data_IF_542951609767
#
_entry.id   IF_542951609767
#
_cell.length_a   1.000
_cell.length_b   1.000
_cell.length_c   1.000
_cell.angle_alpha   90.00
_cell.angle_beta   90.00
_cell.angle_gamma   90.00
#
_symmetry.space_group_name_H-M   'P 1'
#
loop_
_entity.id
_entity.type
_entity.pdbx_description
1 polymer ?
#
# COMPACT_ATOMS: atom_id res chain seq x y z
N UNK A 1 -9.37 34.00 -69.44
CA UNK A 1 -9.29 33.53 -68.26
C UNK A 1 -10.64 32.52 -67.38
N UNK A 2 -11.29 32.64 -67.83
CA UNK A 2 -12.39 31.64 -67.38
C UNK A 2 -12.35 30.12 -67.69
N UNK A 3 -11.74 29.36 -68.32
CA UNK A 3 -11.43 28.03 -68.91
C UNK A 3 -11.03 27.31 -67.04
N UNK A 4 -9.89 27.65 -66.52
CA UNK A 4 -9.41 27.67 -65.41
C UNK A 4 -10.07 27.44 -64.48
N UNK A 5 -10.84 28.33 -63.89
CA UNK A 5 -11.71 28.22 -62.79
C UNK A 5 -13.04 27.26 -62.85
N UNK A 6 -13.76 27.14 -64.14
CA UNK A 6 -14.36 25.52 -64.15
C UNK A 6 -13.98 24.49 -64.59
N UNK A 7 -12.71 24.51 -64.55
CA UNK A 7 -11.91 23.09 -64.29
C UNK A 7 -11.89 22.56 -63.12
N UNK A 8 -11.31 23.74 -62.51
CA UNK A 8 -10.88 23.28 -60.69
C UNK A 8 -12.17 22.99 -59.61
N UNK A 9 -13.38 23.83 -60.66
CA UNK A 9 -14.17 23.51 -60.10
C UNK A 9 -14.95 22.23 -60.58
N UNK A 10 -14.73 22.09 -61.79
CA UNK A 10 -15.39 20.45 -62.16
C UNK A 10 -14.37 19.48 -61.15
N UNK A 11 -13.50 19.43 -61.39
CA UNK A 11 -12.40 18.61 -60.70
C UNK A 11 -12.47 18.72 -59.10
N UNK A 12 -13.01 19.75 -58.05
CA UNK A 12 -13.53 19.85 -56.93
C UNK A 12 -14.49 18.75 -56.89
N UNK A 13 -15.79 19.48 -57.62
CA UNK A 13 -17.07 18.75 -57.48
C UNK A 13 -16.72 17.24 -57.98
N UNK A 14 -16.20 16.99 -58.89
CA UNK A 14 -15.88 15.48 -58.95
C UNK A 14 -15.09 14.40 -58.02
N UNK A 15 -14.59 15.15 -57.04
CA UNK A 15 -13.68 14.45 -55.98
C UNK A 15 -14.82 13.59 -55.21
N UNK A 16 -14.86 12.05 -54.87
CA UNK A 16 -15.42 11.46 -54.30
C UNK A 16 -14.85 11.76 -52.71
N UNK A 17 -15.54 11.67 -51.67
CA UNK A 17 -15.88 12.03 -50.23
C UNK A 17 -15.08 11.06 -49.71
N UNK A 18 -13.80 11.41 -49.07
CA UNK A 18 -12.83 10.54 -48.45
C UNK A 18 -13.79 9.77 -47.43
N UNK A 19 -13.72 8.48 -47.69
CA UNK A 19 -14.26 7.46 -46.58
C UNK A 19 -14.19 7.66 -45.48
N UNK A 20 -12.74 8.14 -45.44
CA UNK A 20 -12.32 8.36 -43.69
C UNK A 20 -12.65 9.89 -43.28
N UNK A 21 -13.21 10.33 -43.93
CA UNK A 21 -13.84 11.95 -43.47
C UNK A 21 -14.57 12.07 -42.07
N UNK A 22 -15.64 11.48 -42.19
CA UNK A 22 -16.08 11.18 -41.25
C UNK A 22 -15.71 10.60 -39.49
N UNK A 23 -14.60 9.69 -40.00
CA UNK A 23 -14.10 9.16 -38.82
C UNK A 23 -13.20 10.62 -38.07
N UNK A 24 -12.59 11.13 -39.30
CA UNK A 24 -11.56 12.30 -38.66
C UNK A 24 -12.36 13.19 -38.40
N UNK A 25 -13.57 13.57 -38.63
CA UNK A 25 -14.56 14.91 -37.86
C UNK A 25 -14.75 14.06 -36.48
N UNK A 26 -15.21 13.15 -36.52
CA UNK A 26 -15.86 12.24 -35.13
C UNK A 26 -14.88 12.66 -34.58
N UNK A 27 -13.48 11.71 -34.37
CA UNK A 27 -12.33 12.18 -33.95
C UNK A 27 -12.38 13.38 -33.23
N UNK A 28 -11.84 14.48 -34.22
CA UNK A 28 -11.78 16.12 -33.82
C UNK A 28 -12.99 16.46 -32.23
N UNK A 29 -13.83 15.92 -32.86
CA UNK A 29 -15.40 16.01 -31.90
C UNK A 29 -15.10 15.49 -30.29
N UNK A 30 -14.92 14.41 -30.89
CA UNK A 30 -14.60 13.61 -29.44
C UNK A 30 -13.09 13.92 -28.55
N UNK A 31 -12.24 14.18 -29.42
CA UNK A 31 -11.12 14.93 -28.32
C UNK A 31 -11.29 16.45 -28.44
N UNK A 32 -12.22 17.06 -28.81
CA UNK A 32 -12.23 18.72 -28.36
C UNK A 32 -13.23 18.56 -26.72
N UNK A 33 -14.28 17.79 -26.87
CA UNK A 33 -15.62 17.60 -25.79
C UNK A 33 -14.96 16.69 -24.57
N UNK A 34 -13.75 15.67 -24.82
CA UNK A 34 -12.74 15.11 -23.73
C UNK A 34 -11.77 15.74 -23.00
N UNK A 35 -11.32 16.74 -24.25
CA UNK A 35 -10.22 17.73 -23.39
C UNK A 35 -10.89 19.05 -22.27
N UNK A 36 -12.33 19.38 -22.83
CA UNK A 36 -13.25 20.29 -22.03
C UNK A 36 -13.50 19.79 -21.07
N UNK A 37 -13.83 18.40 -20.89
CA UNK A 37 -14.39 17.67 -19.86
C UNK A 37 -12.84 17.47 -18.63
N UNK A 38 -11.78 16.80 -19.13
CA UNK A 38 -10.52 16.62 -18.48
C UNK A 38 -10.03 18.50 -17.78
N UNK A 39 -10.86 19.67 -18.47
CA UNK A 39 -10.15 20.33 -18.19
C UNK A 39 -10.59 20.93 -16.85
N UNK A 40 -11.94 20.90 -16.24
CA UNK A 40 -12.76 21.23 -15.58
C UNK A 40 -12.67 20.15 -13.96
N UNK A 41 -12.51 18.88 -14.31
CA UNK A 41 -12.04 18.07 -13.65
C UNK A 41 -10.30 18.52 -12.87
N UNK A 42 -9.51 18.62 -13.64
CA UNK A 42 -7.89 18.89 -12.99
C UNK A 42 -8.41 20.26 -11.26
N UNK A 43 -8.44 20.94 -11.79
CA UNK A 43 -8.85 22.28 -10.36
C UNK A 43 -9.93 21.65 -9.72
N UNK A 44 -10.84 20.92 -9.93
CA UNK A 44 -11.59 20.75 -8.83
C UNK A 44 -10.91 19.04 -7.88
N UNK A 45 -10.32 18.65 -8.98
CA UNK A 45 -9.33 17.41 -8.29
C UNK A 45 -8.20 17.82 -7.48
N UNK A 46 -7.78 18.91 -7.72
CA UNK A 46 -6.21 19.28 -7.14
C UNK A 46 -6.99 20.04 -5.93
N UNK A 47 -8.31 21.05 -6.27
CA UNK A 47 -8.67 21.73 -5.17
C UNK A 47 -9.04 20.53 -4.04
N UNK A 48 -9.65 19.09 -4.34
CA UNK A 48 -10.18 18.62 -2.99
C UNK A 48 -8.98 18.14 -2.42
N UNK A 49 -7.45 17.41 -3.28
CA UNK A 49 -6.55 17.23 -3.26
C UNK A 49 -5.58 18.40 -2.19
N UNK A 50 -5.41 19.27 -2.17
CA UNK A 50 -5.54 20.49 -1.38
C UNK A 50 -6.53 20.57 -0.09
N UNK A 51 -7.46 20.50 -0.27
CA UNK A 51 -8.31 20.58 1.05
C UNK A 51 -8.18 19.06 1.75
N UNK A 52 -7.72 18.15 1.02
CA UNK A 52 -7.35 17.01 1.99
C UNK A 52 -5.61 17.01 2.20
N UNK A 53 -5.19 17.66 1.81
CA UNK A 53 -3.90 18.32 2.63
C UNK A 53 -3.73 18.97 3.68
N UNK A 54 -4.41 20.01 3.65
CA UNK A 54 -4.34 21.11 4.68
C UNK A 54 -5.33 20.21 5.37
N UNK A 55 -5.81 19.58 5.13
CA UNK A 55 -7.15 19.02 6.73
C UNK A 55 -6.01 17.80 7.52
N UNK A 56 -5.28 16.82 6.35
CA UNK A 56 -4.35 16.05 7.06
C UNK A 56 -3.23 16.93 7.69
N UNK A 57 -2.97 18.43 7.47
CA UNK A 57 -1.71 18.65 8.17
C UNK A 57 -2.30 19.70 9.04
N UNK A 58 -3.72 20.17 9.43
CA UNK A 58 -4.32 20.66 10.20
C UNK A 58 -4.85 19.44 11.28
N UNK A 59 -5.07 18.09 11.63
CA UNK A 59 -5.03 17.00 12.33
C UNK A 59 -3.65 16.86 12.45
N UNK A 60 -2.63 17.12 11.76
CA UNK A 60 -0.73 16.57 12.55
C UNK A 60 -0.66 17.99 13.29
N UNK A 61 -0.85 19.35 12.88
CA UNK A 61 -0.52 20.24 13.56
C UNK A 61 -1.26 21.34 14.83
N UNK A 62 -2.41 20.18 14.78
CA UNK A 62 -3.16 20.83 16.03
C UNK A 62 -3.69 19.95 16.87
N UNK A 63 -3.41 19.46 17.83
CA UNK A 63 -4.20 18.82 18.31
C UNK A 63 -5.45 18.37 18.93
N UNK A 64 -6.14 20.10 19.55
CA UNK A 64 -7.29 20.51 19.28
C UNK A 64 -8.78 20.41 18.18
N UNK A 65 -7.91 20.62 17.17
CA UNK A 65 -8.79 20.13 15.88
C UNK A 65 -8.64 18.39 15.92
N UNK A 66 -7.90 17.75 15.99
CA UNK A 66 -7.74 16.18 16.33
C UNK A 66 -8.91 15.72 16.97
N UNK A 67 -8.54 16.28 18.19
CA UNK A 67 -9.98 15.87 19.31
C UNK A 67 -11.34 16.52 18.30
N UNK A 68 -11.16 17.33 18.15
CA UNK A 68 -12.96 17.97 17.47
C UNK A 68 -13.09 16.61 16.44
N UNK A 69 -12.49 16.54 15.83
CA UNK A 69 -13.02 15.48 14.42
C UNK A 69 -12.66 14.29 14.86
N UNK A 70 -12.23 13.54 16.06
CA UNK A 70 -12.43 12.31 16.30
C UNK A 70 -13.55 12.29 17.27
N UNK A 71 -14.72 13.36 17.51
CA UNK A 71 -16.21 13.66 17.94
C UNK A 71 -17.31 13.41 16.65
N UNK A 72 -16.65 13.24 15.52
CA UNK A 72 -18.06 13.55 14.16
C UNK A 72 -18.13 12.19 13.53
N UNK A 73 -18.91 11.68 13.71
CA UNK A 73 -19.35 9.85 13.33
C UNK A 73 -18.97 9.75 11.88
N UNK A 74 -18.30 8.97 11.44
CA UNK A 74 -17.48 8.71 10.13
C UNK A 74 -15.65 9.02 10.52
N UNK A 75 -15.52 10.32 10.54
CA UNK A 75 -14.40 10.80 10.57
C UNK A 75 -13.60 11.06 12.00
N UNK A 76 -14.24 10.23 13.21
CA UNK A 76 -13.53 9.80 14.34
C UNK A 76 -13.12 8.19 14.21
N UNK A 77 -13.36 7.66 13.23
CA UNK A 77 -12.59 6.54 13.17
C UNK A 77 -10.69 6.69 11.95
N UNK A 78 -10.98 7.66 11.23
CA UNK A 78 -10.09 8.18 10.54
C UNK A 78 -8.44 9.09 11.84
N UNK A 79 -9.46 9.74 11.87
CA UNK A 79 -8.79 10.88 13.12
C UNK A 79 -7.60 9.73 14.05
N UNK A 80 -7.91 8.70 14.36
CA UNK A 80 -7.18 7.62 15.07
C UNK A 80 -5.95 7.83 14.78
N UNK A 81 -5.52 7.50 13.65
CA UNK A 81 -4.04 7.26 12.58
C UNK A 81 -3.72 8.61 12.04
N UNK A 82 -2.76 9.17 12.70
CA UNK A 82 -2.06 10.58 11.38
C UNK A 82 -0.59 10.13 11.46
N UNK A 83 -0.02 10.95 10.11
CA UNK A 83 1.16 11.05 9.85
C UNK A 83 1.73 11.98 10.67
N UNK A 84 2.36 11.76 11.87
CA UNK A 84 3.50 12.28 12.48
C UNK A 84 4.64 12.69 11.82
N UNK A 85 5.52 12.32 11.02
CA UNK A 85 6.51 12.19 10.71
C UNK A 85 6.77 11.62 9.40
N UNK A 86 7.32 12.37 8.13
CA UNK A 86 7.12 12.30 6.84
C UNK A 86 8.48 13.12 6.14
N UNK A 87 9.29 11.91 6.10
CA UNK A 87 10.95 12.90 5.46
C UNK A 87 10.71 11.67 4.08
N UNK A 88 12.10 12.92 3.53
CA UNK A 88 12.80 11.68 2.49
C UNK A 88 14.24 12.27 2.25
N UNK A 89 14.79 11.66 2.37
CA UNK A 89 16.23 11.49 1.46
C UNK A 89 16.61 10.90 0.68
N UNK A 90 17.25 12.09 -0.21
CA UNK A 90 17.23 12.00 -1.99
C UNK A 90 18.70 12.25 -2.01
N UNK A 91 19.97 11.37 -2.33
CA UNK A 91 21.60 11.41 -2.27
C UNK A 91 21.82 11.22 -3.42
N UNK A 92 22.91 10.55 -3.84
CA UNK A 92 23.19 9.72 -4.61
C UNK A 92 23.41 8.17 -4.54
N UNK A 93 23.88 7.99 -2.81
CA UNK A 93 23.73 6.91 -2.41
C UNK A 93 22.69 6.77 -1.79
N UNK A 94 21.75 7.50 -1.41
CA UNK A 94 19.82 7.02 -0.45
C UNK A 94 19.04 7.50 -1.23
N UNK A 95 17.84 6.73 -1.28
CA UNK A 95 16.63 7.04 -1.41
C UNK A 95 15.33 6.33 -0.40
N UNK A 96 15.53 7.01 0.59
CA UNK A 96 14.89 7.11 1.52
C UNK A 96 13.51 8.03 1.98
N UNK A 97 12.09 6.89 1.70
CA UNK A 97 11.20 8.28 2.25
C UNK A 97 10.45 7.07 3.24
N UNK A 98 9.87 8.23 4.41
CA UNK A 98 9.65 7.27 5.29
C UNK A 98 7.90 8.27 5.79
N UNK A 99 6.88 7.90 6.12
CA UNK A 99 5.47 8.04 5.82
C UNK A 99 5.28 7.22 7.25
N UNK A 100 5.73 7.88 8.36
CA UNK A 100 5.83 7.19 9.66
C UNK A 100 4.27 7.83 10.38
N UNK A 101 3.26 6.80 10.82
CA UNK A 101 1.99 6.65 11.59
C UNK A 101 2.25 7.24 13.28
N UNK A 102 1.39 8.04 13.51
CA UNK A 102 1.02 7.82 14.80
C UNK A 102 -0.51 8.06 15.53
N UNK A 103 -0.62 7.32 16.29
CA UNK A 103 -1.92 7.42 16.86
C UNK A 103 -2.23 8.50 18.02
N UNK A 104 -3.54 9.21 17.80
CA UNK A 104 -3.90 10.10 19.13
C UNK A 104 -5.26 9.69 19.21
N UNK A 105 -6.10 10.77 20.01
CA UNK A 105 -7.42 10.90 19.82
C UNK A 105 -8.15 9.20 20.58
N UNK A 106 -7.62 8.32 20.91
CA UNK A 106 -7.80 6.97 21.29
C UNK A 106 -8.40 7.54 22.70
N UNK A 107 -8.61 8.54 23.90
CA UNK A 107 -9.13 8.33 25.13
C UNK A 107 -8.01 7.60 26.10
N UNK A 108 -6.96 7.41 25.47
CA UNK A 108 -6.14 6.53 26.13
C UNK A 108 -4.41 6.98 25.96
N UNK A 109 -4.34 7.84 26.89
CA UNK A 109 -2.52 8.83 26.49
C UNK A 109 -1.76 7.80 26.71
N UNK A 110 -1.84 6.80 27.56
CA UNK A 110 -0.38 5.88 27.62
C UNK A 110 -0.28 4.78 27.01
N UNK A 111 -1.71 4.81 26.11
CA UNK A 111 -1.41 4.24 24.75
C UNK A 111 -0.68 4.40 23.74
N UNK A 112 -1.55 5.77 23.80
CA UNK A 112 -0.72 6.22 22.71
C UNK A 112 0.71 6.43 22.86
N UNK A 113 1.15 6.91 24.03
CA UNK A 113 2.72 7.41 23.95
C UNK A 113 3.40 5.60 23.41
N UNK A 114 3.15 4.54 24.27
CA UNK A 114 3.79 3.39 24.19
C UNK A 114 3.72 2.76 22.92
N UNK A 115 2.92 3.03 21.85
CA UNK A 115 2.59 2.83 20.76
C UNK A 115 3.24 4.26 19.92
N UNK A 116 3.33 4.77 20.15
CA UNK A 116 4.09 5.81 19.11
C UNK A 116 5.58 5.90 19.16
N UNK A 117 6.15 5.92 20.85
CA UNK A 117 7.23 5.79 21.20
C UNK A 117 7.70 4.29 20.46
N UNK A 118 6.81 3.13 20.60
CA UNK A 118 7.82 1.87 19.53
C UNK A 118 7.61 1.80 17.91
N UNK A 119 6.65 2.32 18.03
CA UNK A 119 6.81 2.74 16.02
C UNK A 119 7.84 3.40 15.54
N UNK A 120 8.39 4.55 16.33
CA UNK A 120 9.30 5.30 16.12
C UNK A 120 10.69 4.48 16.29
N UNK A 121 10.62 4.09 17.94
CA UNK A 121 12.29 3.45 17.81
C UNK A 121 12.10 2.16 16.71
N UNK A 122 11.42 1.69 16.32
CA UNK A 122 11.59 0.48 15.34
C UNK A 122 11.33 0.98 13.98
N UNK A 123 10.85 1.88 13.60
CA UNK A 123 11.27 3.03 11.95
C UNK A 123 12.92 3.34 12.01
N UNK A 124 13.18 4.22 13.63
CA UNK A 124 14.50 4.65 13.26
C UNK A 124 15.41 3.50 13.21
N UNK A 125 15.58 2.46 14.10
CA UNK A 125 16.22 1.41 14.00
C UNK A 125 16.06 0.55 12.59
N UNK A 126 15.10 0.70 11.59
CA UNK A 126 14.78 0.34 10.42
C UNK A 126 16.01 0.89 9.28
N UNK A 127 16.24 2.32 9.68
CA UNK A 127 16.62 3.17 8.66
C UNK A 127 18.03 3.47 9.36
N UNK A 128 18.27 2.87 10.36
CA UNK A 128 19.68 3.17 10.59
C UNK A 128 20.06 1.34 10.18
N UNK A 129 19.92 0.58 9.98
CA UNK A 129 20.27 -0.87 10.12
C UNK A 129 20.28 -0.78 8.30
N UNK A 130 19.28 -0.43 7.54
CA UNK A 130 19.26 -0.16 6.16
C UNK A 130 20.53 1.02 5.73
N UNK A 131 20.55 2.03 6.34
CA UNK A 131 21.76 2.67 5.68
C UNK A 131 23.32 2.54 6.52
N UNK A 132 23.22 1.43 7.27
CA UNK A 132 24.58 0.75 7.78
C UNK A 132 25.14 0.01 6.98
N UNK A 133 23.82 -1.25 6.28
CA UNK A 133 24.03 -2.46 5.51
C UNK A 133 24.59 -1.46 4.44
N UNK A 134 24.07 -0.67 3.77
CA UNK A 134 24.31 -0.43 2.54
C UNK A 134 25.50 0.17 2.39
N UNK A 135 26.23 1.05 3.67
CA UNK A 135 27.58 1.69 3.99
C UNK A 135 28.35 0.51 3.46
N UNK A 136 28.24 -0.92 4.33
CA UNK A 136 29.16 -1.60 4.01
C UNK A 136 29.41 -2.40 3.06
N UNK A 137 28.28 -2.58 2.21
CA UNK A 137 28.18 -2.82 1.11
C UNK A 137 28.92 -2.41 -0.05
N UNK A 138 28.34 -0.46 0.02
CA UNK A 138 29.10 0.15 -0.91
C UNK A 138 30.32 -0.24 -1.09
N UNK A 139 31.02 0.60 0.65
CA UNK A 139 32.55 0.02 1.34
C UNK A 139 33.64 -1.34 0.09
N UNK A 140 32.50 -2.68 0.96
CA UNK A 140 33.09 -3.79 0.04
C UNK A 140 33.27 -3.55 -1.84
N UNK A 141 32.21 -3.38 -2.62
CA UNK A 141 31.85 -3.36 -3.86
C UNK A 141 33.19 -2.16 -4.14
N UNK A 142 33.34 -0.71 -3.36
CA UNK A 142 34.43 -0.32 -4.04
C UNK A 142 35.96 -0.95 -3.93
N UNK A 143 35.96 -1.67 -2.54
CA UNK A 143 36.99 -2.28 -2.61
C UNK A 143 37.43 -3.89 -3.86
N UNK A 144 36.24 -4.17 -4.26
CA UNK A 144 36.29 -4.85 -5.13
C UNK A 144 36.37 -4.13 -6.46
N UNK A 145 36.71 -2.83 -6.64
CA UNK A 145 36.92 -2.61 -8.18
C UNK A 145 35.69 -2.14 -8.56
N UNK A 146 34.56 -1.77 -7.89
CA UNK A 146 33.37 -1.33 -8.82
C UNK A 146 32.91 0.06 -8.64
N UNK A 147 33.50 0.73 -9.91
CA UNK A 147 32.95 2.22 -9.86
C UNK A 147 31.61 2.66 -9.14
N UNK A 148 32.18 3.42 -7.67
CA UNK A 148 30.67 4.06 -7.29
C UNK A 148 29.83 4.68 -7.75
N UNK A 149 29.88 5.50 -8.85
CA UNK A 149 29.03 5.83 -9.72
C UNK A 149 28.16 5.01 -10.37
N UNK A 150 28.57 3.94 -10.85
CA UNK A 150 27.40 2.63 -10.90
C UNK A 150 26.78 2.15 -10.05
N UNK A 151 27.21 2.27 -8.43
CA UNK A 151 26.35 1.50 -6.96
C UNK A 151 24.73 2.04 -7.44
N UNK A 152 24.11 0.69 -6.89
CA UNK A 152 22.45 1.64 -6.41
C UNK A 152 22.51 2.17 -5.21
N UNK A 153 21.99 3.29 -5.04
CA UNK A 153 21.64 3.93 -3.98
C UNK A 153 20.50 2.78 -2.93
N UNK A 154 20.57 3.23 -1.52
CA UNK A 154 19.93 1.95 -0.64
C UNK A 154 18.48 2.90 -0.95
N UNK A 155 17.58 1.87 -1.21
CA UNK A 155 15.85 2.53 -1.70
C UNK A 155 15.02 1.36 -0.82
N UNK A 156 14.47 2.53 -0.04
CA UNK A 156 13.38 2.11 1.43
C UNK A 156 12.74 3.38 1.34
N UNK A 157 11.36 2.35 1.29
CA UNK A 157 10.08 3.01 1.52
C UNK A 157 9.22 2.75 2.63
N UNK A 158 9.07 3.29 3.63
CA UNK A 158 8.21 2.95 4.86
C UNK A 158 6.76 3.86 4.86
N UNK A 159 5.82 2.89 4.37
CA UNK A 159 4.07 3.48 4.34
C UNK A 159 3.50 3.01 5.44
N UNK A 160 2.54 3.68 5.46
CA UNK A 160 1.42 2.44 6.40
C UNK A 160 -0.09 2.55 5.66
N UNK A 161 -1.10 1.75 6.36
CA UNK A 161 -2.34 1.62 6.11
C UNK A 161 -3.45 1.18 7.41
N UNK A 162 -4.30 2.25 7.47
CA UNK A 162 -5.24 1.94 8.11
C UNK A 162 -5.94 0.92 7.62
N UNK A 163 -6.28 -0.75 8.11
CA UNK A 163 -7.03 -1.90 7.88
C UNK A 163 -8.38 -1.41 8.56
N UNK A 164 -8.93 -1.03 9.90
CA UNK A 164 -9.99 -0.99 10.67
C UNK A 164 -9.82 -0.33 11.56
N UNK A 165 -10.77 0.75 12.17
CA UNK A 165 -10.78 1.29 13.19
C UNK A 165 -11.89 1.99 13.75
N UNK A 166 -12.17 1.59 14.86
CA UNK A 166 -13.64 1.01 15.76
C UNK A 166 -13.87 1.74 16.77
N UNK A 167 -14.75 1.99 17.62
CA UNK A 167 -14.70 2.42 19.32
C UNK A 167 -13.79 1.42 20.09
N UNK A 168 -13.81 0.48 19.86
CA UNK A 168 -13.06 -1.04 20.88
C UNK A 168 -11.23 -0.94 20.62
N UNK A 169 -11.54 -1.22 18.79
CA UNK A 169 -10.43 -1.78 18.32
C UNK A 169 -9.73 -1.15 17.25
N UNK A 170 -8.25 -1.05 16.71
CA UNK A 170 -7.50 -0.45 15.65
C UNK A 170 -6.74 -1.23 15.44
N UNK A 171 -6.50 -1.28 13.90
CA UNK A 171 -5.56 -2.18 13.21
C UNK A 171 -5.47 -1.41 11.85
N UNK A 172 -3.88 -1.21 12.29
CA UNK A 172 -3.49 -0.97 10.91
C UNK A 172 -1.93 -1.77 10.85
N UNK A 173 -0.99 -1.44 9.26
CA UNK A 173 0.28 -1.69 9.09
C UNK A 173 1.22 -0.88 8.68
N UNK A 174 2.00 -1.08 9.33
CA UNK A 174 3.41 -0.51 8.31
C UNK A 174 3.96 -1.38 7.59
N UNK A 175 4.19 -1.09 6.16
CA UNK A 175 5.19 -1.76 4.97
C UNK A 175 6.25 -1.14 5.27
N UNK A 176 7.22 -2.31 5.47
CA UNK A 176 8.56 -1.44 4.67
C UNK A 176 9.09 -2.16 3.55
N UNK A 177 9.57 -1.42 2.44
CA UNK A 177 9.51 -1.95 1.37
C UNK A 177 11.39 -1.57 0.87
N UNK A 178 12.09 -2.08 0.40
CA UNK A 178 13.62 -2.69 0.16
C UNK A 178 13.62 -2.82 -0.78
N UNK A 179 13.99 -1.93 -2.05
CA UNK A 179 14.01 -2.36 -3.35
C UNK A 179 15.59 -2.25 -3.99
N UNK A 180 16.30 -3.12 -4.77
CA UNK A 180 17.52 -3.97 -5.56
C UNK A 180 17.20 -4.18 -6.54
N UNK A 181 17.40 -5.26 -7.12
CA UNK A 181 16.87 -6.20 -7.99
C UNK A 181 15.42 -6.51 -8.34
N UNK A 182 14.81 -6.63 -6.76
CA UNK A 182 13.40 -6.47 -7.07
C UNK A 182 12.69 -5.94 -5.72
N UNK A 183 11.58 -5.52 -5.56
CA UNK A 183 11.55 -4.62 -4.33
C UNK A 183 10.85 -5.89 -3.40
N UNK A 184 11.49 -5.82 -2.66
CA UNK A 184 10.92 -7.03 -1.26
C UNK A 184 10.10 -6.10 -0.08
N UNK A 185 8.73 -5.96 0.50
CA UNK A 185 7.82 -5.84 1.02
C UNK A 185 7.98 -6.60 2.07
N UNK A 186 7.83 -6.06 3.56
CA UNK A 186 7.78 -6.41 4.58
C UNK A 186 6.53 -6.23 5.25
N UNK A 187 5.93 -6.70 6.27
CA UNK A 187 4.64 -6.36 7.10
C UNK A 187 4.76 -6.53 8.77
N UNK A 188 4.47 -5.13 9.03
CA UNK A 188 4.16 -5.09 10.70
C UNK A 188 3.25 -4.62 11.30
N UNK A 189 2.22 -5.43 11.71
CA UNK A 189 0.74 -5.43 11.97
C UNK A 189 1.15 -4.25 13.17
N UNK A 190 0.09 -3.34 13.62
CA UNK A 190 -0.35 -3.36 14.94
C UNK A 190 -1.71 -3.30 15.34
N UNK A 191 -2.19 -4.41 15.97
CA UNK A 191 -4.01 -4.62 16.25
C UNK A 191 -4.06 -4.30 18.03
N UNK A 192 -4.56 -3.13 18.17
CA UNK A 192 -4.99 -2.49 19.34
C UNK A 192 -6.11 -2.46 19.80
N UNK A 193 -6.47 -2.99 21.58
CA UNK A 193 -7.45 -2.90 22.00
C UNK A 193 -7.62 -1.84 22.96
N UNK A 194 -8.19 -0.71 22.49
CA UNK A 194 -8.25 0.89 22.57
C UNK A 194 -9.13 0.87 24.14
N UNK A 195 -9.71 0.00 24.98
CA UNK A 195 -9.94 -0.09 25.88
C UNK A 195 -9.41 -0.35 27.30
N UNK A 196 -8.69 -1.41 26.65
CA UNK A 196 -7.35 -2.64 27.74
C UNK A 196 -5.69 -1.43 27.10
N UNK A 197 -6.32 -0.85 26.29
CA UNK A 197 -4.58 -0.79 25.66
C UNK A 197 -3.41 -1.46 25.71
N UNK A 198 -3.87 -3.00 25.40
CA UNK A 198 -2.74 -4.01 24.77
C UNK A 198 -2.89 -4.35 23.40
N UNK A 199 -2.20 -4.79 23.03
CA UNK A 199 -2.00 -5.47 21.54
C UNK A 199 -2.67 -6.57 21.46
N UNK A 200 -3.81 -7.10 20.32
CA UNK A 200 -4.79 -7.98 20.02
C UNK A 200 -3.47 -9.30 20.09
N UNK A 201 -3.86 -10.34 20.24
CA UNK A 201 -3.30 -11.55 19.61
C UNK A 201 -4.20 -12.51 18.77
N UNK A 202 -3.91 -12.97 17.51
CA UNK A 202 -4.78 -14.17 17.09
C UNK A 202 -6.10 -14.79 17.76
N UNK A 203 -5.30 -15.08 18.97
CA UNK A 203 -5.82 -16.08 20.09
C UNK A 203 -6.91 -15.13 20.73
N UNK A 204 -6.55 -13.68 20.80
CA UNK A 204 -7.82 -12.72 21.61
C UNK A 204 -8.82 -12.41 20.83
N UNK A 205 -8.82 -12.79 18.94
CA UNK A 205 -9.42 -12.30 18.72
C UNK A 205 -10.36 -13.31 17.60
N UNK A 206 -9.95 -14.44 17.61
CA UNK A 206 -10.49 -15.95 17.14
C UNK A 206 -10.68 -17.20 18.47
N UNK A 207 -10.36 -16.90 19.50
CA UNK A 207 -10.42 -17.71 20.58
C UNK A 207 -9.54 -18.68 20.61
N UNK A 208 -9.76 -19.67 21.81
CA UNK A 208 -8.35 -20.64 22.10
C UNK A 208 -7.85 -21.79 20.94
N UNK A 209 -9.13 -21.67 19.75
CA UNK A 209 -8.75 -22.84 18.75
C UNK A 209 -7.91 -22.10 17.74
N UNK A 210 -7.72 -20.53 17.66
CA UNK A 210 -7.33 -19.72 16.58
C UNK A 210 -6.00 -20.90 15.57
N UNK A 211 -5.62 -21.20 16.01
CA UNK A 211 -4.28 -22.19 15.42
C UNK A 211 -5.20 -23.38 13.97
N UNK A 212 -6.31 -24.27 14.15
CA UNK A 212 -6.96 -24.91 13.81
C UNK A 212 -8.05 -24.11 12.48
N UNK A 213 -8.23 -23.01 13.20
CA UNK A 213 -9.08 -22.08 12.59
C UNK A 213 -8.49 -21.31 11.62
N UNK A 214 -7.41 -20.78 11.93
CA UNK A 214 -6.22 -20.17 10.25
C UNK A 214 -5.69 -21.58 10.16
N UNK A 215 -4.93 -22.60 10.28
CA UNK A 215 -4.99 -23.20 9.34
C UNK A 215 -5.75 -23.93 7.89
N UNK A 216 -6.45 -24.14 8.50
CA UNK A 216 -7.93 -24.48 7.94
C UNK A 216 -8.02 -23.90 6.86
N UNK A 217 -8.46 -22.43 7.10
CA UNK A 217 -9.04 -21.44 6.37
C UNK A 217 -8.11 -21.03 5.73
N UNK A 218 -6.71 -20.93 6.03
CA UNK A 218 -5.73 -20.44 4.80
C UNK A 218 -5.25 -21.74 4.03
N UNK A 219 -5.37 -23.11 4.05
CA UNK A 219 -5.33 -24.16 3.54
C UNK A 219 -6.45 -24.66 2.97
N UNK A 220 -7.64 -24.27 3.05
CA UNK A 220 -8.38 -24.54 2.05
C UNK A 220 -8.48 -23.40 1.10
N UNK A 221 -8.85 -22.31 1.12
CA UNK A 221 -8.09 -20.98 0.16
C UNK A 221 -7.18 -21.44 -1.10
N UNK A 222 -5.94 -21.84 -0.35
CA UNK A 222 -4.77 -21.79 -0.86
C UNK A 222 -4.90 -23.28 -2.04
N UNK A 223 -5.75 -24.38 -1.64
CA UNK A 223 -6.31 -25.10 -2.51
C UNK A 223 -7.75 -25.34 -3.48
N UNK A 224 -8.25 -23.90 -3.20
CA UNK A 224 -9.68 -24.09 -3.90
C UNK A 224 -8.72 -22.99 -5.13
N UNK A 225 -7.65 -21.93 -4.62
CA UNK A 225 -7.34 -21.23 -5.68
C UNK A 225 -6.02 -21.54 -6.50
N UNK A 226 -5.64 -22.83 -6.21
CA UNK A 226 -4.57 -23.46 -7.10
C UNK A 226 -5.30 -24.76 -8.02
N UNK A 227 -6.68 -24.87 -7.62
CA UNK A 227 -7.52 -25.57 -8.24
C UNK A 227 -8.18 -24.99 -9.30
N UNK A 228 -8.48 -23.57 -8.85
CA UNK A 228 -9.23 -22.75 -9.78
C UNK A 228 -7.99 -22.10 -10.61
N UNK A 229 -6.58 -21.80 -10.74
CA UNK A 229 -5.93 -21.25 -12.00
C UNK A 229 -4.57 -21.85 -11.36
N UNK A 230 -3.40 -22.78 -11.23
CA UNK A 230 -2.92 -22.90 -10.80
C UNK A 230 -1.10 -22.32 -11.26
N UNK A 231 -1.60 -21.30 -12.95
CA UNK A 231 -0.52 -20.41 -13.14
C UNK A 231 -0.63 -18.72 -12.29
N UNK A 232 -1.94 -18.43 -12.23
CA UNK A 232 -2.32 -17.58 -11.41
C UNK A 232 -1.93 -17.46 -9.78
N UNK A 233 -2.18 -18.77 -9.50
CA UNK A 233 -1.87 -19.52 -7.80
C UNK A 233 -0.68 -20.18 -7.79
N UNK A 234 0.36 -19.85 -8.15
CA UNK A 234 1.65 -20.47 -8.14
C UNK A 234 2.61 -20.71 -6.32
N UNK A 235 1.29 -21.17 -5.70
CA UNK A 235 1.85 -21.11 -4.51
C UNK A 235 2.94 -22.25 -4.34
N UNK A 236 4.15 -22.27 -3.52
CA UNK A 236 4.62 -23.21 -2.91
C UNK A 236 4.37 -24.42 -2.78
N UNK A 237 4.47 -25.73 -3.09
CA UNK A 237 4.23 -26.80 -2.61
C UNK A 237 5.50 -27.89 -2.10
N UNK A 238 5.48 -29.03 -1.30
CA UNK A 238 6.06 -29.59 -0.88
C UNK A 238 6.87 -30.66 -1.86
N UNK A 239 7.98 -30.75 -2.13
CA UNK A 239 9.04 -31.39 -2.93
C UNK A 239 9.96 -32.61 -2.39
N UNK A 240 9.74 -33.58 -2.89
CA UNK A 240 10.88 -35.04 -2.16
C UNK A 240 12.13 -33.91 -1.92
N UNK A 241 12.70 -33.43 -2.92
CA UNK A 241 13.86 -32.03 -2.35
C UNK A 241 13.69 -31.09 -1.31
N UNK A 242 12.59 -30.93 -1.11
CA UNK A 242 12.09 -29.38 -0.06
C UNK A 242 11.00 -30.00 0.44
N UNK A 243 11.03 -30.74 1.27
CA UNK A 243 9.54 -31.21 1.91
C UNK A 243 8.37 -30.69 2.82
N UNK A 244 9.51 -29.47 3.07
CA UNK A 244 8.73 -28.06 4.54
C UNK A 244 8.76 -26.82 3.78
N UNK A 245 8.59 -27.22 2.09
CA UNK A 245 8.37 -25.81 0.98
C UNK A 245 6.73 -25.86 1.40
N UNK A 246 6.57 -24.44 1.07
CA UNK A 246 4.98 -24.22 1.31
C UNK A 246 4.14 -23.90 2.94
N UNK A 247 2.97 -23.65 2.54
CA UNK A 247 2.23 -23.24 3.83
C UNK A 247 2.21 -25.25 4.55
N UNK A 248 2.76 -24.59 5.83
CA UNK A 248 3.06 -25.86 7.42
C UNK A 248 2.19 -25.28 7.64
N UNK A 249 1.74 -24.26 7.87
CA UNK A 249 0.58 -24.22 9.55
C UNK A 249 0.99 -22.20 9.50
N UNK A 250 0.55 -21.77 10.32
CA UNK A 250 0.66 -20.23 11.37
C UNK A 250 1.80 -20.30 12.06
N UNK A 251 2.65 -18.97 11.96
CA UNK A 251 3.51 -19.24 13.43
C UNK A 251 2.66 -18.81 14.28
N UNK A 252 3.19 -18.97 15.81
CA UNK A 252 2.82 -18.33 17.43
C UNK A 252 2.35 -17.01 16.98
N UNK A 253 3.26 -16.53 16.61
CA UNK A 253 2.95 -14.93 16.52
C UNK A 253 2.87 -14.03 14.62
N UNK A 254 2.15 -14.77 14.07
CA UNK A 254 1.32 -14.85 12.97
C UNK A 254 0.92 -13.32 12.52
N UNK A 255 1.21 -12.55 11.66
CA UNK A 255 0.76 -11.35 10.87
C UNK A 255 -0.73 -11.27 10.31
N UNK A 256 -1.48 -10.39 11.00
CA UNK A 256 -2.58 -10.14 11.32
C UNK A 256 -3.01 -8.92 10.99
N UNK A 257 -4.46 -8.82 10.41
CA UNK A 257 -5.13 -7.40 10.70
C UNK A 257 -6.34 -7.88 11.14
N UNK A 258 -7.24 -7.18 11.35
CA UNK A 258 -8.77 -6.69 11.16
C UNK A 258 -9.43 -6.26 10.27
N UNK A 259 -9.79 -6.38 9.41
CA UNK A 259 -10.56 -5.44 8.14
C UNK A 259 -11.72 -4.70 8.21
N UNK A 260 -11.99 -3.82 7.68
CA UNK A 260 -13.53 -3.09 7.94
C UNK A 260 -14.66 -3.37 8.42
N UNK A 261 -14.96 -4.75 7.70
CA UNK A 261 -16.10 -5.60 7.98
C UNK A 261 -16.02 -6.54 9.04
N UNK A 262 -15.24 -6.60 9.83
CA UNK A 262 -14.28 -7.58 11.09
C UNK A 262 -14.40 -8.63 10.96
N UNK A 263 -13.39 -9.05 9.64
CA UNK A 263 -13.15 -9.82 9.54
C UNK A 263 -11.38 -9.99 10.30
N UNK A 264 -11.15 -11.48 10.47
CA UNK A 264 -9.37 -11.35 10.53
C UNK A 264 -9.02 -12.20 9.45
N UNK A 265 -7.75 -11.07 8.98
CA UNK A 265 -7.32 -11.73 8.08
C UNK A 265 -6.05 -11.92 8.78
N UNK A 266 -4.92 -13.38 7.62
CA UNK A 266 -3.61 -13.57 8.13
C UNK A 266 -3.13 -13.12 7.35
N UNK A 267 -1.68 -12.71 6.77
CA UNK A 267 -0.67 -12.05 5.73
C UNK A 267 0.35 -12.95 6.02
N UNK A 268 0.89 -13.16 4.73
CA UNK A 268 2.12 -13.66 4.48
C UNK A 268 2.85 -12.63 4.51
N UNK A 269 4.07 -12.80 3.89
CA UNK A 269 5.13 -11.43 2.91
C UNK A 269 5.35 -11.79 2.20
N UNK A 270 6.17 -11.24 1.45
CA UNK A 270 6.51 -11.71 -0.38
C UNK A 270 7.50 -12.78 0.13
N UNK A 271 7.37 -13.74 -0.93
CA UNK A 271 8.40 -15.28 -0.54
C UNK A 271 7.44 -15.70 0.09
N UNK A 272 7.06 -15.53 1.54
CA UNK A 272 6.86 -16.16 2.26
C UNK A 272 6.35 -17.75 1.74
N UNK A 273 5.30 -17.61 1.62
CA UNK A 273 4.43 -18.77 0.62
C UNK A 273 4.17 -19.53 -0.83
N UNK A 274 4.56 -18.62 -1.89
CA UNK A 274 4.66 -18.79 -2.98
C UNK A 274 6.03 -17.02 -3.48
N UNK A 275 6.08 -17.64 -4.91
CA UNK A 275 7.04 -16.52 -5.43
C UNK A 275 6.29 -14.90 -5.00
N UNK A 276 7.88 -13.76 -5.17
CA UNK A 276 7.35 -12.84 -5.29
C UNK A 276 6.51 -11.87 -6.14
N UNK A 277 6.37 -12.92 -7.48
CA UNK A 277 5.21 -12.16 -8.24
C UNK A 277 3.75 -12.35 -8.03
N UNK A 278 3.58 -13.23 -6.53
CA UNK A 278 2.30 -13.07 -6.28
C UNK A 278 2.04 -11.94 -5.32
N UNK A 279 3.11 -11.50 -4.86
CA UNK A 279 3.08 -10.10 -4.14
C UNK A 279 2.86 -11.10 -2.46
N UNK A 280 2.12 -9.89 -1.53
CA UNK A 280 1.60 -10.18 -0.20
C UNK A 280 0.29 -10.80 -0.35
N UNK A 281 0.55 -12.07 0.53
CA UNK A 281 -0.72 -12.89 0.33
C UNK A 281 -2.16 -12.40 1.77
N UNK A 282 -2.95 -12.41 1.53
CA UNK A 282 -3.57 -12.10 2.18
C UNK A 282 -5.05 -14.00 2.23
N UNK A 283 -5.55 -13.77 3.74
CA UNK A 283 -6.41 -14.70 3.60
C UNK A 283 -7.26 -15.09 4.75
N UNK A 284 -8.60 -14.38 4.67
CA UNK A 284 -10.22 -14.36 5.72
C UNK A 284 -9.87 -15.72 6.13
N UNK A 285 -9.94 -15.17 7.78
CA UNK A 285 -9.98 -16.81 8.76
C UNK A 285 -10.78 -16.82 9.49
N UNK A 286 -11.72 -15.66 9.52
CA UNK A 286 -12.97 -15.56 10.41
C UNK A 286 -13.24 -14.40 11.05
N UNK A 287 -13.96 -14.55 11.52
CA UNK A 287 -15.09 -13.27 11.82
C UNK A 287 -14.49 -12.82 13.62
N UNK A 288 -13.78 -11.75 14.37
CA UNK A 288 -13.19 -11.06 15.17
C UNK A 288 -14.51 -11.49 16.13
N UNK A 289 -13.80 -11.95 17.28
CA UNK A 289 -14.78 -11.40 18.49
C UNK A 289 -14.33 -10.53 19.59
N UNK A 290 -13.95 -9.56 19.04
CA UNK A 290 -13.94 -7.93 19.11
C UNK A 290 -14.29 -6.99 18.72
#
# INVERSE_FOLDING_TARGET
MMRNFEEAKRTYESMDIPEKLPNVVDQAFTRATARRRLAWYKPALSAAAAVCILFVALLNISPTFANAMAEVPVLGNVAKVLTFRQYAIETDSEWITVNQPSIAGTGNTELEKRVNNEIQEKIDAIVAEARQEAKQNREDAIARGQDPAQLMPVILDIRYEIKSSSEKALSFVIYKTETAASAYTQQIFYNLDLASGKDLTLSDVLGPDYKQIADKAVKDTIDQRMAEDPEKWPYFVPTPEMPDEGFQGIADDQKFYIDKDGNVVVSFDEYEIGPGSMGIQDFVVGKSLV
#
